data_IF_485166425021
#
_entry.id   IF_485166425021
#
_cell.length_a   1.000
_cell.length_b   1.000
_cell.length_c   1.000
_cell.angle_alpha   90.00
_cell.angle_beta   90.00
_cell.angle_gamma   90.00
#
_symmetry.space_group_name_H-M   'P 1'
#
loop_
_entity.id
_entity.type
_entity.pdbx_description
1 polymer ?
#
# COMPACT_ATOMS: atom_id res chain seq x y z
N UNK A 1 10.74 -9.89 -13.43
CA UNK A 1 11.11 -8.58 -13.17
C UNK A 1 12.56 -8.93 -14.22
N UNK A 2 12.97 -7.88 -15.25
CA UNK A 2 14.59 -8.08 -15.56
C UNK A 2 15.33 -7.36 -14.48
N UNK A 3 16.33 -8.33 -14.83
CA UNK A 3 17.84 -8.27 -13.69
C UNK A 3 18.49 -7.05 -13.72
N UNK A 4 17.95 -6.18 -14.96
CA UNK A 4 18.87 -4.52 -15.40
C UNK A 4 17.61 -3.62 -14.68
N UNK A 5 16.15 -4.32 -14.60
CA UNK A 5 15.84 -3.50 -14.09
C UNK A 5 15.56 -3.18 -12.52
N UNK A 6 15.21 -4.51 -11.88
CA UNK A 6 16.15 -4.42 -10.82
C UNK A 6 17.48 -3.37 -10.16
N UNK A 7 18.54 -4.04 -11.06
CA UNK A 7 19.76 -2.87 -10.82
C UNK A 7 19.59 -1.57 -11.03
N UNK A 8 18.44 -1.05 -12.22
CA UNK A 8 18.42 0.37 -12.28
C UNK A 8 17.78 1.36 -11.43
N UNK A 9 16.40 0.07 -10.47
CA UNK A 9 15.47 0.37 -9.15
C UNK A 9 16.94 1.09 -7.98
N UNK A 10 17.77 -0.59 -7.46
CA UNK A 10 18.41 -0.33 -6.98
C UNK A 10 19.41 1.12 -7.09
N UNK A 11 19.65 1.19 -7.79
CA UNK A 11 21.03 2.69 -7.91
C UNK A 11 20.07 3.82 -7.89
N UNK A 12 18.57 3.76 -8.52
CA UNK A 12 17.90 4.96 -8.06
C UNK A 12 17.76 5.10 -6.36
N UNK A 13 17.11 3.86 -6.04
CA UNK A 13 17.07 3.87 -4.30
C UNK A 13 18.15 4.19 -3.74
N UNK A 14 19.74 4.05 -3.85
CA UNK A 14 20.72 4.44 -3.37
C UNK A 14 21.11 5.95 -3.41
N UNK A 15 20.98 6.67 -4.55
CA UNK A 15 20.75 8.31 -5.00
C UNK A 15 19.98 8.66 -4.09
N UNK A 16 18.79 8.20 -4.09
CA UNK A 16 17.68 8.91 -3.31
C UNK A 16 18.39 9.24 -1.75
N UNK A 17 18.56 8.01 -1.30
CA UNK A 17 18.88 7.60 0.02
C UNK A 17 20.42 8.85 0.34
N UNK A 18 20.99 8.81 -0.41
CA UNK A 18 22.72 9.94 -0.44
C UNK A 18 22.00 11.08 -0.81
N UNK A 19 20.97 11.59 -0.94
CA UNK A 19 20.65 13.19 -0.95
C UNK A 19 20.84 13.77 0.68
N UNK A 20 21.21 15.05 0.12
CA UNK A 20 21.37 15.82 1.53
C UNK A 20 20.62 15.41 2.37
N UNK A 21 19.46 15.89 1.75
CA UNK A 21 18.17 15.82 2.58
C UNK A 21 17.76 14.70 3.00
N UNK A 22 17.81 13.21 2.57
CA UNK A 22 17.47 12.38 3.30
C UNK A 22 18.58 12.61 4.48
N UNK A 23 19.97 12.79 4.09
CA UNK A 23 21.18 12.40 5.29
C UNK A 23 20.95 12.86 6.68
N UNK A 24 20.51 14.62 6.22
CA UNK A 24 20.55 15.30 7.47
C UNK A 24 19.09 15.81 7.74
N UNK A 25 17.70 15.24 7.29
CA UNK A 25 16.77 15.60 7.85
C UNK A 25 16.43 16.49 6.92
N UNK A 26 15.31 17.21 6.07
CA UNK A 26 14.16 17.70 5.55
C UNK A 26 13.90 19.44 6.87
N UNK A 27 14.84 20.16 7.01
CA UNK A 27 14.97 21.41 7.38
C UNK A 27 14.04 21.40 8.15
N UNK A 28 13.18 22.44 7.81
CA UNK A 28 11.60 22.96 8.59
C UNK A 28 11.18 21.94 7.27
N UNK A 29 9.92 21.19 8.53
CA UNK A 29 8.80 20.11 8.33
C UNK A 29 7.70 20.81 7.73
N UNK A 30 6.75 19.99 6.57
CA UNK A 30 5.88 20.45 6.30
C UNK A 30 4.90 20.28 7.41
N UNK A 31 3.50 21.37 7.20
CA UNK A 31 2.86 21.52 8.49
C UNK A 31 2.14 20.21 8.88
N UNK A 32 2.07 19.66 8.04
CA UNK A 32 1.43 17.91 8.26
C UNK A 32 2.50 17.01 9.02
N UNK A 33 3.52 17.67 8.96
CA UNK A 33 4.85 16.14 9.55
C UNK A 33 4.68 16.76 11.12
N UNK A 34 4.48 18.57 11.04
CA UNK A 34 4.96 18.86 12.65
C UNK A 34 2.94 17.89 13.35
N UNK A 35 2.06 18.32 12.99
CA UNK A 35 0.66 17.99 13.43
C UNK A 35 0.70 16.61 13.54
N UNK A 36 1.24 15.52 12.57
CA UNK A 36 0.64 14.14 12.66
C UNK A 36 1.81 13.45 12.59
N UNK A 37 2.95 13.69 12.42
CA UNK A 37 4.19 13.02 11.87
C UNK A 37 4.45 12.16 10.56
N UNK A 38 3.50 12.78 9.83
CA UNK A 38 3.58 11.88 8.53
C UNK A 38 3.75 13.08 7.34
N UNK A 39 4.53 13.27 6.50
CA UNK A 39 5.07 13.91 5.43
C UNK A 39 4.03 13.36 4.16
N UNK A 40 3.19 14.38 3.92
CA UNK A 40 1.81 13.99 2.84
C UNK A 40 2.72 14.44 1.85
N UNK A 41 3.92 15.03 1.41
CA UNK A 41 4.42 15.40 0.42
C UNK A 41 5.30 14.01 -0.36
N UNK A 42 5.30 12.77 0.51
CA UNK A 42 5.47 11.58 0.18
C UNK A 42 4.32 11.25 -0.83
N UNK A 43 3.43 11.68 -0.92
CA UNK A 43 2.62 10.92 -1.87
C UNK A 43 2.93 11.65 -3.99
N UNK A 44 3.58 12.52 -3.51
CA UNK A 44 4.45 13.16 -5.18
C UNK A 44 5.65 11.32 -5.45
N UNK A 45 6.29 11.22 -4.52
CA UNK A 45 7.47 10.42 -4.65
C UNK A 45 6.77 9.27 -5.43
N UNK A 46 5.48 8.55 -4.68
CA UNK A 46 5.09 7.16 -5.47
C UNK A 46 4.20 7.43 -5.97
N UNK A 47 4.55 7.03 -7.61
CA UNK A 47 3.03 7.02 -8.17
C UNK A 47 1.95 5.85 -7.95
N UNK A 48 2.33 5.15 -6.69
CA UNK A 48 0.96 4.61 -6.04
C UNK A 48 0.37 5.35 -5.30
N UNK A 49 -0.66 4.46 -4.96
CA UNK A 49 -1.46 5.28 -4.34
C UNK A 49 -1.40 5.49 -3.00
N UNK A 50 -0.59 6.44 -2.49
CA UNK A 50 -0.04 6.32 -0.66
C UNK A 50 -1.27 7.15 0.25
N UNK A 51 -2.73 6.03 0.17
CA UNK A 51 -3.48 7.08 1.05
C UNK A 51 -3.37 6.21 2.40
N UNK A 52 -3.03 7.72 3.12
CA UNK A 52 -2.97 6.98 5.11
C UNK A 52 -4.28 7.10 5.03
N UNK A 53 -4.90 5.74 5.28
CA UNK A 53 -6.54 5.84 6.28
C UNK A 53 -6.04 5.61 7.56
N UNK A 54 -7.09 6.48 8.60
CA UNK A 54 -7.00 6.40 9.88
C UNK A 54 -7.95 5.68 10.60
N UNK A 55 -8.02 5.35 11.95
CA UNK A 55 -9.53 4.78 11.99
C UNK A 55 -9.77 3.62 12.35
N UNK A 56 -10.88 3.20 12.91
CA UNK A 56 -10.79 1.64 13.40
C UNK A 56 -10.85 0.71 11.86
N UNK A 57 -11.09 0.86 10.98
CA UNK A 57 -11.38 0.29 9.82
C UNK A 57 -9.42 0.03 8.96
N UNK A 58 -8.83 0.77 9.00
CA UNK A 58 -7.49 1.06 9.19
C UNK A 58 -6.46 0.40 10.10
N UNK A 59 -7.04 -0.75 11.06
CA UNK A 59 -6.82 -1.08 11.91
C UNK A 59 -6.44 -2.97 11.65
N UNK A 60 -4.67 -3.39 11.11
CA UNK A 60 -4.71 -4.77 10.41
C UNK A 60 -5.18 -5.40 11.49
N UNK A 61 -6.34 -6.43 11.02
CA UNK A 61 -6.37 -7.66 11.85
C UNK A 61 -5.93 -8.66 11.95
N UNK A 62 -5.56 -9.59 12.59
CA UNK A 62 -5.04 -10.72 12.51
C UNK A 62 -5.79 -12.21 11.82
N UNK A 63 -6.96 -11.00 11.47
CA UNK A 63 -8.19 -12.65 10.74
C UNK A 63 -8.57 -12.05 9.37
N UNK A 64 -8.09 -13.05 8.57
CA UNK A 64 -8.59 -13.07 7.49
C UNK A 64 -9.83 -13.11 7.01
N UNK A 65 -10.88 -12.79 7.81
CA UNK A 65 -12.08 -12.70 7.80
C UNK A 65 -12.42 -10.74 7.38
N UNK A 66 -11.70 -10.32 7.38
CA UNK A 66 -11.86 -8.81 7.07
C UNK A 66 -11.86 -8.75 5.44
N UNK A 67 -13.15 -7.54 4.94
CA UNK A 67 -13.04 -7.40 3.36
C UNK A 67 -12.52 -6.58 2.96
N UNK A 68 -11.52 -7.29 2.24
CA UNK A 68 -10.43 -6.19 0.91
C UNK A 68 -11.48 -5.01 0.67
N UNK A 69 -10.93 -3.89 1.22
CA UNK A 69 -12.38 -2.73 0.30
C UNK A 69 -11.73 -2.61 -1.59
N UNK A 70 -12.66 -2.59 -2.23
CA UNK A 70 -12.52 -1.91 -3.64
C UNK A 70 -11.19 -0.67 -4.16
N UNK A 71 -11.11 -0.47 -3.26
CA UNK A 71 -9.83 0.77 -3.83
C UNK A 71 -8.21 -0.22 -3.14
N UNK A 72 -8.21 -1.00 -2.51
CA UNK A 72 -7.01 -2.17 -2.28
C UNK A 72 -7.24 -3.31 -3.32
N UNK A 73 -8.02 -3.43 -4.30
CA UNK A 73 -8.22 -4.41 -5.08
C UNK A 73 -9.17 -5.31 -4.87
N UNK A 74 -10.25 -5.14 -3.68
CA UNK A 74 -11.25 -6.35 -3.28
C UNK A 74 -12.39 -6.52 -4.68
N UNK A 75 -12.66 -7.59 -4.54
CA UNK A 75 -13.93 -7.86 -5.57
C UNK A 75 -15.26 -8.24 -5.19
N UNK A 76 -16.27 -7.85 -5.77
CA UNK A 76 -17.37 -7.84 -5.24
C UNK A 76 -18.01 -9.40 -5.76
N UNK A 77 -18.96 -10.29 -4.72
CA UNK A 77 -19.36 -11.19 -5.12
C UNK A 77 -20.30 -10.64 -6.53
N UNK A 78 -21.30 -12.30 -6.65
CA UNK A 78 -22.66 -11.35 -7.67
C UNK A 78 -23.73 -10.61 -6.46
N UNK A 79 -23.62 -10.64 -4.99
CA UNK A 79 -24.74 -10.72 -3.91
C UNK A 79 -23.68 -8.85 -3.56
N UNK A 80 -23.38 -8.53 -4.28
CA UNK A 80 -22.85 -6.95 -4.31
C UNK A 80 -21.90 -7.17 -2.37
N UNK A 81 -21.24 -8.19 -1.75
CA UNK A 81 -20.22 -7.88 -1.27
C UNK A 81 -19.10 -8.41 -1.13
N UNK A 82 -18.31 -7.76 -0.31
CA UNK A 82 -16.57 -7.58 -0.90
C UNK A 82 -16.09 -9.01 -0.17
N UNK A 83 -14.93 -9.91 -1.09
CA UNK A 83 -14.73 -10.43 -0.48
C UNK A 83 -14.03 -10.27 0.53
N UNK A 84 -13.76 -11.39 1.47
CA UNK A 84 -12.80 -11.86 2.77
C UNK A 84 -11.43 -11.74 2.07
N UNK A 85 -10.28 -11.41 3.27
CA UNK A 85 -9.42 -11.50 2.94
C UNK A 85 -8.73 -13.47 2.38
N UNK A 86 -9.19 -14.32 3.04
CA UNK A 86 -9.53 -15.61 2.80
C UNK A 86 -9.28 -15.88 1.41
N UNK A 87 -10.38 -15.35 1.01
CA UNK A 87 -10.51 -15.33 -0.54
C UNK A 87 -9.45 -15.06 -1.19
N UNK A 88 -8.13 -14.28 -1.29
CA UNK A 88 -7.36 -14.11 -1.78
C UNK A 88 -5.98 -14.72 -1.87
N UNK A 89 -5.68 -16.09 -0.41
CA UNK A 89 -4.96 -16.09 -0.30
C UNK A 89 -4.71 -17.86 -1.15
N UNK A 90 -3.39 -17.94 -1.91
CA UNK A 90 -3.30 -19.39 -2.51
C UNK A 90 -3.59 -18.82 -3.91
N UNK A 91 -3.41 -19.87 -5.21
CA UNK A 91 -3.60 -19.82 -6.18
C UNK A 91 -4.79 -19.47 -7.02
N UNK A 92 -5.77 -18.33 -7.38
CA UNK A 92 -6.62 -17.74 -8.16
C UNK A 92 -7.16 -16.87 -6.95
N UNK A 93 -8.30 -16.18 -7.49
CA UNK A 93 -8.76 -14.85 -6.69
C UNK A 93 -9.87 -15.83 -5.98
N UNK A 94 -10.47 -14.31 -5.29
CA UNK A 94 -12.10 -14.86 -5.03
C UNK A 94 -13.08 -15.75 -6.05
N UNK A 95 -12.85 -14.98 -7.21
CA UNK A 95 -13.51 -15.50 -8.09
C UNK A 95 -13.81 -16.59 -8.63
N UNK A 96 -11.98 -17.45 -8.77
CA UNK A 96 -11.79 -18.68 -8.95
C UNK A 96 -12.53 -19.61 -7.35
N UNK A 97 -12.77 -18.98 -6.48
CA UNK A 97 -12.83 -19.80 -5.25
C UNK A 97 -14.40 -20.01 -4.96
N UNK A 98 -15.49 -19.13 -5.91
CA UNK A 98 -17.21 -19.21 -5.80
C UNK A 98 -17.66 -19.94 -6.18
N UNK A 99 -16.37 -21.09 -6.76
CA UNK A 99 -17.02 -22.32 -7.76
C UNK A 99 -17.50 -23.57 -6.88
N UNK A 100 -16.90 -23.21 -5.25
CA UNK A 100 -16.75 -24.49 -4.27
C UNK A 100 -18.00 -24.21 -3.11
N UNK A 101 -19.50 -24.46 -3.79
CA UNK A 101 -21.00 -24.80 -3.06
C UNK A 101 -21.75 -25.60 -4.06
#
# INVERSE_FOLDING_TARGET
>A
MDSSEANRMATRAQQDLNTYQAKQGLGRKSDSTLESGVDELVNRRFDQPTDVRYGREAVPTASDRKPIPEDEGGIRDDRGRLAPAQGFEGKGGPEDKVDLE
#
